data_IF_795888101270
#
_entry.id   IF_795888101270
#
_cell.length_a   1.000
_cell.length_b   1.000
_cell.length_c   1.000
_cell.angle_alpha   90.00
_cell.angle_beta   90.00
_cell.angle_gamma   90.00
#
_symmetry.space_group_name_H-M   'P 1'
#
loop_
_entity.id
_entity.type
_entity.pdbx_description
1 polymer ?
#
# COMPACT_ATOMS: atom_id res chain seq x y z
N UNK A 1 41.57 1.84 -8.06
CA UNK A 1 41.86 0.33 -8.31
C UNK A 1 43.16 -0.53 -7.51
N UNK A 2 42.33 -1.12 -7.31
CA UNK A 2 43.55 -1.99 -6.25
C UNK A 2 44.81 -1.96 -6.74
N UNK A 3 45.99 -2.37 -6.08
CA UNK A 3 47.43 -2.23 -6.66
C UNK A 3 47.74 -3.72 -6.93
N UNK A 4 47.16 -4.63 -5.84
CA UNK A 4 47.44 -6.04 -5.77
C UNK A 4 48.44 -6.49 -5.14
N UNK A 5 49.47 -5.25 -5.35
CA UNK A 5 51.39 -5.19 -4.75
C UNK A 5 51.60 -5.21 -3.85
N UNK A 6 50.97 -4.47 -2.50
CA UNK A 6 51.06 -4.41 -1.24
C UNK A 6 50.16 -4.85 -0.49
N UNK A 7 50.18 -6.33 0.87
CA UNK A 7 49.17 -6.97 1.06
C UNK A 7 48.93 -5.82 2.42
N UNK A 8 49.30 -4.83 2.84
CA UNK A 8 49.29 -4.21 3.86
C UNK A 8 48.27 -2.99 3.49
N UNK A 9 48.55 -2.21 2.37
CA UNK A 9 48.15 -1.23 2.33
C UNK A 9 46.34 -1.42 1.20
N UNK A 10 46.11 -2.72 0.95
CA UNK A 10 45.28 -3.74 0.30
C UNK A 10 44.23 -4.12 1.57
N UNK A 11 44.90 -4.73 2.45
CA UNK A 11 44.07 -4.77 3.61
C UNK A 11 43.58 -3.25 4.32
N UNK A 12 44.26 -2.53 4.63
CA UNK A 12 43.57 -0.94 5.10
C UNK A 12 42.82 -0.44 3.90
N UNK A 13 42.56 -0.58 2.96
CA UNK A 13 41.39 -0.27 1.62
C UNK A 13 40.56 -1.27 2.08
N UNK A 14 40.68 -2.71 2.31
CA UNK A 14 39.17 -3.42 2.47
C UNK A 14 38.43 -2.96 3.63
N UNK A 15 39.03 -2.66 4.66
CA UNK A 15 38.94 -2.33 6.05
C UNK A 15 37.97 -1.19 5.54
N UNK A 16 38.79 0.29 4.84
CA UNK A 16 37.34 0.83 4.92
C UNK A 16 36.13 0.73 3.58
N UNK A 17 36.60 -0.04 2.46
CA UNK A 17 35.75 -0.46 2.00
C UNK A 17 34.33 -1.15 3.18
N UNK A 18 34.76 -2.27 3.41
CA UNK A 18 33.48 -2.98 4.77
C UNK A 18 32.93 -1.71 5.51
N UNK A 19 34.08 -1.21 6.06
CA UNK A 19 33.06 -0.09 7.03
C UNK A 19 32.12 0.99 6.07
N UNK A 20 32.38 1.42 5.25
CA UNK A 20 31.72 2.22 4.19
C UNK A 20 30.43 1.02 3.91
N UNK A 21 30.55 -0.45 3.56
CA UNK A 21 29.14 -0.63 3.07
C UNK A 21 28.71 -1.04 4.45
N UNK A 22 29.10 -1.13 5.83
CA UNK A 22 28.24 -1.23 7.04
C UNK A 22 27.54 0.28 7.13
N UNK A 23 27.98 1.31 6.72
CA UNK A 23 27.37 2.72 6.70
C UNK A 23 25.89 2.54 5.93
N UNK A 24 26.56 2.12 5.02
CA UNK A 24 25.45 2.40 3.60
C UNK A 24 24.52 1.42 3.74
N UNK A 25 24.45 0.11 4.25
CA UNK A 25 23.45 -1.05 4.69
C UNK A 25 22.79 -1.16 5.42
N UNK A 26 22.65 0.20 6.15
CA UNK A 26 21.78 1.00 7.50
C UNK A 26 20.73 0.85 6.75
N UNK A 27 19.86 1.74 5.58
CA UNK A 27 18.70 1.35 4.97
C UNK A 27 19.26 0.91 3.48
N UNK A 28 18.19 0.36 2.70
CA UNK A 28 18.29 -0.19 1.19
C UNK A 28 16.88 0.53 0.64
N UNK A 29 16.89 1.44 -0.31
CA UNK A 29 15.99 2.11 -0.98
C UNK A 29 15.18 0.93 -1.88
N UNK A 30 16.22 0.35 -2.48
CA UNK A 30 15.16 -0.57 -3.31
C UNK A 30 15.70 -2.22 -2.89
N UNK A 31 14.64 -3.20 -2.05
CA UNK A 31 14.92 -4.07 -1.31
C UNK A 31 15.76 -5.06 -2.48
N UNK A 32 15.42 -4.96 -3.41
CA UNK A 32 16.21 -5.73 -4.64
C UNK A 32 17.86 -5.43 -4.78
N UNK A 33 18.26 -4.53 -3.94
CA UNK A 33 19.82 -4.20 -3.58
C UNK A 33 20.00 -5.38 -2.89
N UNK A 34 19.35 -5.90 -1.98
CA UNK A 34 19.97 -7.02 -1.01
C UNK A 34 20.35 -8.09 -2.25
N UNK A 35 20.09 -8.06 -2.40
CA UNK A 35 20.53 -9.90 -3.72
C UNK A 35 21.90 -9.44 -4.00
N UNK A 36 21.93 -8.21 -4.73
CA UNK A 36 23.59 -7.93 -5.06
C UNK A 36 24.46 -7.82 -4.18
N UNK A 37 24.42 -6.81 -3.01
CA UNK A 37 25.13 -6.86 -1.77
C UNK A 37 25.61 -8.23 -1.28
N UNK A 38 24.70 -9.09 -0.93
CA UNK A 38 24.48 -10.46 -0.87
C UNK A 38 25.88 -11.32 -1.05
N UNK A 39 25.50 -11.63 -3.01
CA UNK A 39 26.57 -12.02 -3.83
C UNK A 39 27.48 -11.11 -3.40
N UNK A 40 27.79 -10.14 -3.45
CA UNK A 40 28.95 -9.19 -3.44
C UNK A 40 30.30 -10.04 -2.10
N UNK A 41 28.90 -10.11 -1.03
CA UNK A 41 29.96 -10.70 -0.02
C UNK A 41 30.26 -11.52 0.25
N UNK A 42 28.97 -12.78 -0.63
CA UNK A 42 29.79 -14.45 -0.86
C UNK A 42 31.41 -14.17 -1.45
N UNK A 43 31.38 -13.33 -2.50
CA UNK A 43 32.70 -13.18 -3.30
C UNK A 43 33.88 -12.45 -2.22
N UNK A 44 33.42 -11.64 -1.72
CA UNK A 44 34.37 -11.17 -0.87
C UNK A 44 34.83 -12.29 0.67
N UNK A 45 34.09 -13.19 1.14
CA UNK A 45 33.75 -13.91 1.76
C UNK A 45 35.36 -14.86 1.60
N UNK A 46 34.92 -15.73 0.04
CA UNK A 46 36.10 -16.53 -0.56
C UNK A 46 37.38 -15.79 -0.46
N UNK A 47 37.37 -14.33 -0.93
CA UNK A 47 38.85 -14.15 -1.10
C UNK A 47 39.12 -13.49 0.52
N UNK A 48 38.23 -13.05 1.38
CA UNK A 48 38.86 -13.48 3.08
C UNK A 48 39.24 -14.80 3.04
N UNK A 49 38.84 -15.74 2.99
CA UNK A 49 39.59 -17.08 3.25
C UNK A 49 40.76 -17.45 2.82
N UNK A 50 40.76 -17.01 1.23
CA UNK A 50 42.51 -16.84 0.78
C UNK A 50 43.12 -15.69 1.40
N UNK A 51 42.99 -14.89 1.58
CA UNK A 51 43.94 -14.33 2.49
C UNK A 51 44.06 -14.67 3.70
N UNK A 52 43.13 -15.29 4.32
CA UNK A 52 43.74 -15.93 6.10
C UNK A 52 44.93 -17.05 5.66
N UNK A 53 44.47 -17.77 4.62
CA UNK A 53 45.29 -18.91 4.72
C UNK A 53 47.07 -18.88 3.83
N UNK A 54 47.13 -17.41 3.53
CA UNK A 54 48.28 -16.64 2.82
C UNK A 54 48.39 -16.52 4.05
N UNK A 55 48.01 -15.30 5.04
CA UNK A 55 48.59 -15.02 6.73
C UNK A 55 49.24 -16.02 6.83
N UNK A 56 48.81 -17.22 7.28
CA UNK A 56 48.73 -18.78 7.94
C UNK A 56 49.74 -18.91 7.73
N UNK A 57 50.14 -19.51 6.08
CA UNK A 57 50.96 -20.28 5.10
C UNK A 57 52.40 -19.11 5.87
N UNK A 58 52.18 -17.82 5.90
CA UNK A 58 53.21 -16.03 5.77
C UNK A 58 53.87 -17.19 7.39
N UNK A 59 53.02 -16.92 8.54
CA UNK A 59 53.72 -17.44 9.85
C UNK A 59 54.37 -18.86 9.95
N UNK A 60 53.93 -19.39 9.14
CA UNK A 60 54.99 -21.30 9.23
C UNK A 60 55.44 -20.87 8.55
N UNK A 61 56.18 -20.18 7.31
CA UNK A 61 57.04 -19.78 6.54
C UNK A 61 58.23 -19.01 7.72
N UNK A 62 57.68 -18.33 7.58
CA UNK A 62 58.71 -17.47 8.94
C UNK A 62 58.93 -17.57 10.14
N UNK A 63 58.54 -18.94 10.40
CA UNK A 63 58.42 -19.12 12.12
C UNK A 63 60.02 -19.85 12.38
N UNK A 64 61.19 -19.88 11.46
CA UNK A 64 62.29 -19.98 11.93
C UNK A 64 62.90 -18.50 12.62
N UNK A 65 62.27 -17.64 12.15
CA UNK A 65 63.07 -16.23 11.99
C UNK A 65 61.96 -15.81 13.29
N UNK A 66 60.90 -16.39 13.84
CA UNK A 66 60.24 -15.52 14.81
C UNK A 66 61.01 -15.62 16.06
N UNK A 67 61.14 -14.69 16.92
CA UNK A 67 61.30 -14.30 18.65
C UNK A 67 60.43 -13.61 19.21
N UNK A 68 60.29 -13.77 20.33
CA UNK A 68 59.30 -13.16 21.31
C UNK A 68 60.11 -12.18 21.40
N UNK A 69 59.89 -10.92 22.60
CA UNK A 69 60.01 -9.83 22.83
C UNK A 69 61.48 -9.74 24.46
N UNK A 70 61.67 -11.43 24.65
CA UNK A 70 62.62 -11.82 24.91
C UNK A 70 63.74 -11.98 24.31
N UNK A 71 63.73 -12.34 23.36
CA UNK A 71 64.82 -12.23 21.98
C UNK A 71 64.59 -14.28 21.77
N UNK A 72 63.62 -15.00 22.58
CA UNK A 72 63.57 -16.60 22.28
C UNK A 72 62.85 -17.29 21.21
N UNK A 73 63.80 -17.52 20.43
CA UNK A 73 63.27 -18.22 18.99
C UNK A 73 62.19 -18.78 19.64
N UNK A 74 62.40 -20.32 20.30
CA UNK A 74 61.61 -21.64 20.23
C UNK A 74 59.63 -20.82 21.09
N UNK A 75 60.06 -19.48 22.11
CA UNK A 75 58.95 -19.46 22.06
C UNK A 75 58.21 -18.32 20.91
N UNK A 76 58.48 -17.18 20.43
CA UNK A 76 58.49 -16.64 19.49
C UNK A 76 57.72 -18.24 18.29
N UNK A 77 58.40 -18.95 17.87
CA UNK A 77 58.42 -20.06 16.79
C UNK A 77 56.82 -20.84 17.07
N UNK A 78 56.82 -20.96 18.79
CA UNK A 78 55.50 -21.41 18.96
C UNK A 78 53.93 -20.79 18.98
N UNK A 79 54.80 -19.28 19.25
CA UNK A 79 53.37 -18.03 19.11
C UNK A 79 52.59 -18.30 17.13
N UNK A 80 53.95 -18.30 16.43
CA UNK A 80 53.77 -17.72 15.17
C UNK A 80 52.57 -19.54 14.53
N UNK A 81 53.30 -20.53 15.36
CA UNK A 81 52.48 -21.42 14.79
C UNK A 81 51.34 -21.51 15.38
N UNK A 82 51.18 -20.87 16.81
CA UNK A 82 49.74 -20.67 17.28
C UNK A 82 48.55 -19.65 16.37
N UNK A 83 49.49 -19.08 15.91
CA UNK A 83 48.96 -17.50 15.30
C UNK A 83 48.21 -18.38 13.76
N UNK A 84 49.22 -18.90 13.10
CA UNK A 84 48.95 -19.92 12.10
C UNK A 84 47.18 -20.92 12.24
N UNK A 85 47.36 -21.73 13.57
CA UNK A 85 46.19 -22.66 13.31
C UNK A 85 45.11 -21.73 13.87
N UNK A 86 45.02 -20.53 14.86
CA UNK A 86 43.57 -19.64 14.63
C UNK A 86 43.52 -18.98 13.29
N UNK A 87 44.08 -19.07 12.36
CA UNK A 87 43.93 -18.21 10.80
C UNK A 87 43.63 -19.77 10.66
N UNK A 88 43.91 -20.89 10.58
CA UNK A 88 43.28 -21.72 9.54
C UNK A 88 41.40 -22.57 10.49
N UNK A 89 41.32 -22.40 11.51
CA UNK A 89 40.28 -21.86 12.24
C UNK A 89 39.33 -21.23 12.22
N UNK A 90 40.10 -19.94 11.50
CA UNK A 90 39.17 -18.94 11.18
C UNK A 90 38.42 -18.80 9.85
N UNK A 91 39.92 -19.68 8.94
CA UNK A 91 38.97 -20.24 7.96
C UNK A 91 38.19 -21.70 7.61
N UNK A 92 37.89 -22.04 8.50
CA UNK A 92 36.88 -23.12 8.83
C UNK A 92 35.88 -22.66 9.01
N UNK A 93 35.56 -21.53 10.03
CA UNK A 93 34.37 -20.53 9.91
C UNK A 93 33.99 -19.53 8.89
N UNK A 94 34.89 -19.40 8.59
CA UNK A 94 34.32 -18.43 6.80
C UNK A 94 33.87 -19.28 5.83
N UNK A 95 34.18 -20.45 5.57
CA UNK A 95 34.06 -21.73 5.01
C UNK A 95 32.15 -22.12 5.55
N UNK A 96 31.80 -21.64 6.28
CA UNK A 96 30.54 -22.06 6.92
C UNK A 96 29.72 -20.29 6.86
N UNK A 97 30.51 -19.60 7.22
CA UNK A 97 30.03 -18.28 6.50
C UNK A 97 29.35 -18.13 4.86
N UNK A 98 30.15 -18.70 4.53
CA UNK A 98 30.20 -18.78 2.87
C UNK A 98 28.75 -19.85 2.80
N UNK A 99 28.51 -20.81 2.91
CA UNK A 99 27.86 -22.02 3.42
C UNK A 99 26.19 -21.18 3.28
N UNK A 100 26.40 -19.86 4.71
CA UNK A 100 24.74 -19.26 5.10
C UNK A 100 24.88 -17.95 3.93
N UNK A 101 26.03 -17.51 3.49
CA UNK A 101 25.71 -16.25 2.27
C UNK A 101 25.31 -16.79 1.23
N UNK A 102 25.47 -18.13 0.52
CA UNK A 102 24.66 -18.36 -0.21
C UNK A 102 23.73 -18.91 -0.55
N UNK A 103 23.29 -19.44 0.89
CA UNK A 103 21.83 -19.80 1.04
C UNK A 103 21.07 -18.90 1.01
N UNK A 104 21.17 -17.57 1.56
CA UNK A 104 20.69 -16.23 2.05
C UNK A 104 20.46 -15.95 0.46
N UNK A 105 21.85 -16.12 -0.50
CA UNK A 105 21.52 -15.42 -1.95
C UNK A 105 20.40 -16.29 -2.84
N UNK A 106 20.77 -17.53 -2.38
CA UNK A 106 19.43 -18.21 -3.20
C UNK A 106 18.20 -18.18 -2.97
N UNK A 107 18.23 -17.83 -1.03
CA UNK A 107 16.07 -16.94 -0.97
C UNK A 107 16.00 -16.19 -1.28
N UNK A 108 17.22 -15.01 -1.66
CA UNK A 108 17.02 -13.78 -1.76
C UNK A 108 16.81 -13.90 -3.54
N UNK A 109 17.53 -14.34 -4.02
CA UNK A 109 17.09 -14.46 -5.46
C UNK A 109 15.49 -15.60 -5.97
N UNK A 110 14.60 -15.76 -4.98
CA UNK A 110 13.43 -16.12 -4.78
C UNK A 110 12.37 -15.02 -4.53
N UNK A 111 12.59 -13.75 -4.07
CA UNK A 111 11.85 -13.08 -3.67
C UNK A 111 11.73 -12.29 -4.99
N UNK A 112 10.08 -11.84 -5.86
CA UNK A 112 9.75 -11.04 -6.49
C UNK A 112 9.53 -9.78 -5.66
N UNK A 113 10.26 -8.77 -6.05
CA UNK A 113 10.03 -7.52 -5.51
C UNK A 113 8.83 -7.23 -6.24
N UNK A 114 7.49 -6.54 -6.02
CA UNK A 114 6.77 -6.01 -7.13
C UNK A 114 7.13 -3.77 -6.19
N UNK A 115 6.78 -3.19 -7.36
CA UNK A 115 6.43 -1.45 -6.85
C UNK A 115 4.77 -1.68 -6.06
N UNK A 116 4.91 -1.00 -4.74
CA UNK A 116 4.03 -1.25 -4.01
C UNK A 116 2.81 -1.16 -4.77
N UNK A 117 2.59 -0.39 -5.90
CA UNK A 117 1.22 0.00 -6.80
C UNK A 117 0.53 -1.34 -7.32
N UNK A 118 1.31 -2.54 -6.88
CA UNK A 118 0.58 -3.94 -7.44
C UNK A 118 0.27 -4.81 -6.61
N UNK A 119 0.56 -4.21 -5.03
CA UNK A 119 -0.03 -4.99 -4.05
C UNK A 119 -1.53 -4.84 -3.49
N UNK A 120 -2.23 -3.36 -4.07
CA UNK A 120 -3.49 -3.74 -3.92
C UNK A 120 -4.55 -4.54 -4.64
N UNK A 121 -4.13 -5.65 -5.72
CA UNK A 121 -5.16 -6.12 -6.84
C UNK A 121 -4.89 -8.20 -6.46
N UNK A 122 -4.78 -8.43 -5.51
CA UNK A 122 -4.90 -9.76 -4.30
C UNK A 122 -6.27 -9.47 -3.53
N UNK A 123 -7.37 -10.16 -4.03
CA UNK A 123 -8.17 -10.44 -2.93
C UNK A 123 -8.82 -9.54 -2.81
N UNK A 124 -10.09 -8.95 -3.67
CA UNK A 124 -11.87 -9.97 -3.45
C UNK A 124 -11.96 -9.72 -2.30
N UNK A 125 -12.28 -9.56 -1.28
CA UNK A 125 -13.04 -9.86 -0.22
C UNK A 125 -11.76 -10.11 1.08
N UNK A 126 -11.65 -9.11 1.38
CA UNK A 126 -10.19 -9.26 2.45
C UNK A 126 -10.90 -8.56 4.16
N UNK A 127 -10.56 -9.23 5.60
CA UNK A 127 -10.66 -10.12 6.67
C UNK A 127 -11.52 -9.08 7.62
N UNK A 128 -12.11 -8.84 8.21
CA UNK A 128 -12.68 -8.22 9.32
C UNK A 128 -11.45 -7.34 10.29
N UNK A 129 -11.82 -6.18 9.74
CA UNK A 129 -10.82 -5.35 10.12
C UNK A 129 -11.14 -4.85 11.62
N UNK A 130 -10.30 -4.51 12.49
CA UNK A 130 -10.51 -3.93 13.73
C UNK A 130 -10.19 -2.47 13.87
N UNK A 131 -10.73 -1.51 14.14
CA UNK A 131 -10.69 0.14 14.24
C UNK A 131 -10.35 0.38 15.97
N UNK A 132 -9.92 0.85 16.19
CA UNK A 132 -9.49 1.11 17.75
C UNK A 132 -8.76 3.30 17.46
N UNK A 133 -9.35 3.77 18.82
CA UNK A 133 -8.41 5.07 19.10
C UNK A 133 -8.00 5.09 20.78
N UNK A 134 -6.50 5.51 20.70
CA UNK A 134 -6.00 5.94 21.54
C UNK A 134 -5.55 7.34 20.96
N UNK A 135 -6.15 8.57 22.03
CA UNK A 135 -5.77 9.52 22.27
C UNK A 135 -5.96 10.52 20.50
N UNK A 136 -4.98 10.61 19.91
CA UNK A 136 -5.04 11.05 18.41
C UNK A 136 -4.74 9.87 17.55
N UNK A 137 -4.61 8.55 17.85
CA UNK A 137 -3.99 7.89 16.90
C UNK A 137 -4.99 6.61 16.76
N UNK A 138 -5.37 6.36 15.66
CA UNK A 138 -6.34 5.86 15.38
C UNK A 138 -5.72 4.09 14.68
N UNK A 139 -5.79 3.40 15.24
CA UNK A 139 -5.17 2.10 15.40
C UNK A 139 -6.14 0.74 14.53
N UNK A 140 -5.76 0.36 13.26
CA UNK A 140 -6.25 -0.87 12.55
C UNK A 140 -5.70 -2.00 12.44
N UNK A 141 -6.04 -2.89 13.01
CA UNK A 141 -5.55 -4.78 12.83
C UNK A 141 -6.44 -5.21 12.01
N UNK A 142 -5.81 -6.44 11.09
CA UNK A 142 -6.48 -7.35 10.42
C UNK A 142 -5.86 -8.64 10.41
N UNK A 143 -6.69 -10.28 10.61
CA UNK A 143 -6.02 -11.00 10.35
C UNK A 143 -5.29 -10.89 9.48
N UNK A 144 -3.63 -11.54 9.12
CA UNK A 144 -3.34 -12.17 8.16
C UNK A 144 -2.55 -13.43 8.21
N UNK A 145 -2.02 -14.18 6.91
CA UNK A 145 -1.42 -15.27 6.98
C UNK A 145 -0.70 -15.62 7.17
N UNK A 146 -0.69 -16.45 8.80
CA UNK A 146 0.04 -16.99 9.69
C UNK A 146 1.38 -17.89 9.15
N UNK A 147 2.42 -17.08 10.01
CA UNK A 147 4.09 -17.24 9.77
C UNK A 147 4.50 -18.57 10.52
N UNK A 148 4.49 -19.44 9.94
CA UNK A 148 5.33 -20.94 10.81
C UNK A 148 3.73 -20.87 12.00
N UNK A 149 4.41 -20.78 13.90
CA UNK A 149 3.59 -21.13 14.61
C UNK A 149 3.00 -20.16 15.08
N UNK A 150 3.17 -18.68 14.15
CA UNK A 150 2.94 -17.60 15.09
C UNK A 150 1.79 -17.15 14.14
N UNK A 151 0.44 -16.59 14.90
CA UNK A 151 -0.47 -16.08 13.95
C UNK A 151 0.14 -14.31 13.67
N UNK A 152 -0.14 -14.00 12.23
CA UNK A 152 0.07 -12.67 11.39
C UNK A 152 -0.78 -11.76 11.73
N UNK A 153 -0.71 -10.86 11.67
CA UNK A 153 -1.44 -9.87 11.99
C UNK A 153 -1.09 -8.60 10.76
N UNK A 154 -1.44 -7.97 10.35
CA UNK A 154 -1.43 -6.66 9.49
C UNK A 154 -2.27 -5.29 10.56
N UNK A 155 -1.59 -4.62 10.22
CA UNK A 155 -1.75 -3.38 11.09
C UNK A 155 -1.66 -2.07 10.11
N UNK A 156 -2.54 -0.96 10.46
CA UNK A 156 -2.34 0.80 10.01
C UNK A 156 -2.33 1.27 11.78
N UNK A 157 -1.49 2.47 11.74
CA UNK A 157 -1.25 3.49 12.66
C UNK A 157 -1.41 4.54 11.87
N UNK A 158 -2.50 5.78 12.26
CA UNK A 158 -2.89 7.22 11.96
C UNK A 158 -2.73 7.65 12.88
N UNK A 159 -2.21 8.92 13.00
CA UNK A 159 -2.31 10.28 13.43
C UNK A 159 -3.10 11.00 12.67
N UNK A 160 -4.16 11.25 13.29
CA UNK A 160 -5.71 12.10 13.22
C UNK A 160 -5.05 13.67 13.08
N UNK A 161 -4.33 14.27 14.14
CA UNK A 161 -4.00 15.91 13.81
C UNK A 161 -2.58 16.15 12.38
N UNK A 162 -1.77 15.02 11.73
CA UNK A 162 -1.20 15.36 11.09
C UNK A 162 -1.54 14.34 9.98
N UNK A 163 -2.07 13.30 9.77
CA UNK A 163 -2.74 12.66 8.93
C UNK A 163 -1.41 11.71 8.47
N UNK A 164 -0.26 11.75 9.17
CA UNK A 164 0.54 10.91 8.90
C UNK A 164 0.42 8.99 9.40
N UNK A 165 0.81 8.26 8.50
CA UNK A 165 0.07 7.09 8.60
C UNK A 165 1.22 5.80 8.40
N UNK A 166 1.21 4.49 9.25
CA UNK A 166 2.48 3.41 8.86
C UNK A 166 1.12 2.38 8.69
N UNK A 167 1.74 1.62 8.09
CA UNK A 167 1.26 0.02 7.61
C UNK A 167 2.06 -1.10 8.24
N UNK A 168 1.93 -1.68 8.53
CA UNK A 168 2.44 -2.96 8.55
C UNK A 168 1.97 -4.22 8.94
N UNK A 169 3.03 -5.58 8.63
CA UNK A 169 2.20 -7.12 8.97
C UNK A 169 3.38 -7.57 9.19
N UNK A 170 4.08 -7.12 10.73
CA UNK A 170 4.92 -7.47 11.24
C UNK A 170 4.75 -7.61 13.00
N UNK A 171 3.29 -7.95 13.27
CA UNK A 171 2.51 -7.80 14.05
C UNK A 171 2.37 -9.80 14.18
N UNK A 172 3.08 -10.26 15.27
CA UNK A 172 2.91 -11.23 15.50
C UNK A 172 1.95 -11.71 17.27
N UNK A 173 1.02 -12.59 16.85
CA UNK A 173 0.68 -12.88 18.27
C UNK A 173 0.97 -14.18 18.87
N UNK A 174 1.21 -14.74 19.45
CA UNK A 174 1.40 -15.83 20.61
C UNK A 174 1.55 -17.14 19.54
N UNK A 175 1.54 -18.64 20.29
CA UNK A 175 1.73 -19.96 19.11
C UNK A 175 0.74 -20.30 19.38
N UNK A 176 0.00 -20.93 18.04
CA UNK A 176 -1.23 -21.69 18.17
C UNK A 176 -2.79 -21.17 17.10
N UNK A 177 -3.40 -20.90 18.01
CA UNK A 177 -5.07 -20.85 17.80
C UNK A 177 -4.77 -18.71 17.46
N UNK A 178 -5.82 -18.39 16.11
CA UNK A 178 -5.61 -16.92 16.21
C UNK A 178 -6.24 -16.26 17.65
N UNK A 179 -6.18 -15.01 17.83
CA UNK A 179 -6.19 -14.18 18.95
C UNK A 179 -6.80 -13.49 18.10
N UNK A 180 -8.36 -12.90 19.74
CA UNK A 180 -8.96 -12.26 18.96
C UNK A 180 -8.51 -10.90 18.52
N UNK A 181 -9.51 -10.00 18.14
CA UNK A 181 -9.31 -8.99 17.09
C UNK A 181 -8.42 -7.32 18.34
N UNK A 182 -9.34 -7.65 19.29
CA UNK A 182 -9.02 -7.06 20.06
C UNK A 182 -7.26 -7.25 21.14
N UNK A 183 -7.28 -8.28 21.15
CA UNK A 183 -5.97 -8.81 21.39
C UNK A 183 -4.62 -8.04 21.03
N UNK A 184 -4.98 -8.45 19.94
CA UNK A 184 -3.82 -8.33 18.58
C UNK A 184 -3.61 -6.36 18.54
N UNK A 185 -4.92 -5.59 18.95
CA UNK A 185 -4.62 -4.15 19.04
C UNK A 185 -4.80 -4.13 20.31
N UNK A 186 -4.36 -4.72 21.43
CA UNK A 186 -3.87 -4.44 23.01
C UNK A 186 -2.32 -4.69 22.49
N UNK A 187 -1.57 -5.77 22.10
CA UNK A 187 -0.39 -6.40 21.40
C UNK A 187 0.43 -5.59 20.92
N UNK A 188 -0.25 -4.53 19.83
CA UNK A 188 0.27 -3.36 18.89
C UNK A 188 0.04 -1.85 19.63
N UNK A 189 -0.57 -1.40 20.67
CA UNK A 189 -0.73 -0.58 21.33
C UNK A 189 0.63 -1.26 22.47
N UNK A 190 0.82 -2.08 22.69
CA UNK A 190 2.11 -2.43 23.97
C UNK A 190 3.48 -2.03 22.94
N UNK A 191 3.43 -2.90 21.64
CA UNK A 191 4.88 -1.96 20.99
C UNK A 191 5.04 -0.53 20.79
N UNK A 192 3.29 0.53 20.71
CA UNK A 192 3.68 1.13 20.01
C UNK A 192 3.90 2.15 21.33
N UNK A 193 3.52 1.77 22.69
CA UNK A 193 4.17 2.45 24.13
C UNK A 193 5.42 2.13 23.94
N UNK A 194 6.09 1.22 23.88
CA UNK A 194 7.79 0.91 24.09
C UNK A 194 8.14 1.68 23.39
N UNK A 195 7.88 1.88 22.09
CA UNK A 195 8.57 2.62 20.94
C UNK A 195 8.56 4.21 21.53
N UNK A 196 7.20 5.05 22.28
CA UNK A 196 6.85 5.92 22.84
C UNK A 196 8.17 6.45 24.13
N UNK A 197 7.73 5.62 24.42
CA UNK A 197 9.11 5.29 25.53
C UNK A 197 10.35 5.42 25.35
N UNK A 198 11.01 4.72 24.61
CA UNK A 198 12.30 4.59 23.65
C UNK A 198 12.70 5.86 23.48
N UNK A 199 11.70 6.47 22.47
CA UNK A 199 11.63 8.26 21.99
C UNK A 199 11.82 9.13 22.81
N UNK A 200 10.98 9.20 24.09
CA UNK A 200 11.42 9.83 25.20
C UNK A 200 12.52 9.79 26.08
N UNK A 201 13.37 8.96 26.05
CA UNK A 201 14.39 8.43 26.62
C UNK A 201 15.67 8.83 25.64
N UNK A 202 15.05 8.71 24.55
CA UNK A 202 16.68 9.42 23.43
C UNK A 202 16.92 10.92 23.76
N UNK A 203 15.40 11.26 23.75
CA UNK A 203 15.25 12.93 24.06
C UNK A 203 15.88 13.42 24.97
N UNK A 204 15.59 12.83 26.23
CA UNK A 204 15.73 12.75 27.64
C UNK A 204 17.76 12.70 27.81
N UNK A 205 18.25 11.45 27.37
CA UNK A 205 19.58 11.16 27.09
C UNK A 205 20.17 10.99 25.52
N UNK A 206 20.71 12.11 25.13
CA UNK A 206 21.16 13.07 23.75
C UNK A 206 22.29 11.51 23.46
N UNK A 207 22.36 10.40 22.42
CA UNK A 207 23.35 9.88 21.45
C UNK A 207 23.42 8.19 22.49
N UNK A 208 22.56 8.31 23.08
CA UNK A 208 22.11 6.53 23.42
C UNK A 208 21.37 6.11 22.48
N UNK A 209 21.20 4.47 22.47
CA UNK A 209 20.44 4.14 21.78
C UNK A 209 19.63 2.86 22.42
N UNK A 210 18.49 3.54 23.07
CA UNK A 210 17.11 2.63 23.89
C UNK A 210 16.85 1.25 23.04
N UNK A 211 16.59 0.35 24.06
CA UNK A 211 16.13 -0.87 23.48
C UNK A 211 14.16 -0.44 23.14
N UNK A 212 14.35 -0.68 22.11
CA UNK A 212 13.03 -0.71 21.17
C UNK A 212 13.43 1.05 20.22
N UNK A 213 14.30 1.44 20.31
CA UNK A 213 14.40 2.14 18.95
C UNK A 213 14.29 1.48 17.50
N UNK A 214 13.82 2.66 16.69
CA UNK A 214 12.91 1.75 15.53
C UNK A 214 12.57 0.65 15.10
N UNK A 215 11.71 0.51 16.08
CA UNK A 215 10.36 -0.51 15.91
C UNK A 215 9.20 0.48 15.11
N UNK A 216 9.02 1.63 15.12
CA UNK A 216 8.02 2.30 14.37
C UNK A 216 8.80 3.79 13.49
N UNK A 217 8.63 3.85 12.92
CA UNK A 217 9.13 5.45 12.28
C UNK A 217 9.42 6.47 13.17
N UNK A 218 10.30 7.62 13.36
CA UNK A 218 10.34 8.66 14.11
C UNK A 218 9.17 9.14 14.66
N UNK A 219 8.72 9.60 13.77
CA UNK A 219 7.04 10.18 13.56
C UNK A 219 6.23 9.55 14.67
N UNK A 220 5.66 8.41 14.08
CA UNK A 220 4.80 7.66 15.09
C UNK A 220 5.56 7.19 16.30
N UNK A 221 6.38 7.21 16.46
CA UNK A 221 7.12 6.90 18.18
C UNK A 221 7.11 8.31 18.66
N UNK A 222 7.18 9.62 18.17
CA UNK A 222 6.60 10.70 18.79
C UNK A 222 5.02 10.94 18.82
N UNK A 223 4.42 10.34 18.25
CA UNK A 223 2.76 10.65 18.03
C UNK A 223 2.34 9.66 19.28
N UNK A 224 3.30 8.38 19.38
CA UNK A 224 3.37 7.55 20.51
C UNK A 224 3.44 7.84 21.70
N UNK A 225 4.59 8.58 21.64
CA UNK A 225 4.94 9.62 23.22
C UNK A 225 3.91 10.11 23.60
N UNK A 226 3.32 11.32 22.61
CA UNK A 226 2.47 12.17 23.29
C UNK A 226 1.14 11.65 22.98
N UNK A 227 0.68 9.92 23.33
CA UNK A 227 -0.35 9.37 23.17
C UNK A 227 -0.50 8.41 24.11
N UNK A 228 1.14 8.26 25.44
CA UNK A 228 1.27 7.82 26.15
C UNK A 228 0.10 7.07 27.31
N UNK A 229 -0.50 7.75 27.49
CA UNK A 229 -1.61 8.03 28.43
C UNK A 229 -3.00 7.10 28.19
N UNK A 230 -3.24 7.19 26.77
CA UNK A 230 -4.09 6.58 25.96
C UNK A 230 -4.02 5.21 25.49
N UNK A 231 -2.87 4.92 25.42
CA UNK A 231 -1.63 3.62 24.95
C UNK A 231 -2.06 2.88 26.36
N UNK A 232 -1.84 3.25 27.18
CA UNK A 232 -2.32 2.60 28.75
C UNK A 232 -3.01 2.14 28.87
N UNK A 233 -4.27 3.31 28.59
CA UNK A 233 -5.39 2.48 29.16
C UNK A 233 -6.18 1.97 27.71
N UNK A 234 -5.53 1.70 27.06
CA UNK A 234 -5.64 0.92 25.83
C UNK A 234 -5.42 -1.05 26.10
N UNK A 235 -3.94 -0.44 26.78
CA UNK A 235 -3.41 -1.92 27.22
C UNK A 235 -3.82 -2.56 28.26
N UNK A 236 -4.52 -1.91 29.45
CA UNK A 236 -4.93 -2.12 30.74
C UNK A 236 -6.55 -2.64 30.50
N UNK A 237 -7.08 -1.88 29.81
CA UNK A 237 -8.68 -2.01 29.63
C UNK A 237 -9.11 -2.42 28.40
N UNK A 238 -8.53 -2.66 27.39
CA UNK A 238 -9.02 -2.86 26.22
C UNK A 238 -9.49 -1.73 24.99
N UNK A 239 -9.98 -2.26 24.14
CA UNK A 239 -10.71 -1.61 23.21
C UNK A 239 -12.23 -0.84 23.93
N UNK A 240 -12.19 -0.29 24.28
CA UNK A 240 -13.06 0.57 25.06
C UNK A 240 -14.58 -0.04 24.22
N UNK A 241 -14.99 -1.23 24.15
CA UNK A 241 -16.41 -1.22 23.48
C UNK A 241 -18.04 -1.08 24.11
N UNK A 242 -17.59 -0.66 25.59
CA UNK A 242 -18.44 -0.06 26.14
C UNK A 242 -19.31 1.56 26.00
N UNK A 243 -18.64 2.31 25.27
CA UNK A 243 -18.84 2.54 24.69
C UNK A 243 -19.21 3.26 23.27
N UNK A 244 -19.04 1.89 22.59
CA UNK A 244 -19.37 1.54 21.00
C UNK A 244 -20.70 0.78 21.31
N UNK A 245 -20.84 0.05 22.33
CA UNK A 245 -22.49 -0.49 22.22
C UNK A 245 -23.60 0.65 22.85
N UNK A 246 -22.97 1.99 22.92
CA UNK A 246 -23.98 2.72 23.25
C UNK A 246 -23.63 4.42 22.21
N UNK A 247 -22.22 4.62 21.66
CA UNK A 247 -21.99 5.22 20.22
C UNK A 247 -22.45 4.59 19.04
N UNK A 248 -23.61 5.42 17.88
CA UNK A 248 -23.44 5.19 17.07
C UNK A 248 -22.40 4.68 16.25
N UNK A 249 -21.96 3.64 15.70
CA UNK A 249 -21.02 2.24 15.16
C UNK A 249 -20.73 3.54 13.86
N UNK A 250 -19.22 3.59 13.76
CA UNK A 250 -18.71 4.33 12.65
C UNK A 250 -18.80 3.79 11.06
N UNK A 251 -19.55 4.13 10.63
CA UNK A 251 -20.43 3.43 9.11
C UNK A 251 -19.97 3.83 8.36
N UNK A 252 -18.80 2.78 7.36
CA UNK A 252 -19.31 3.11 6.19
C UNK A 252 -20.19 3.59 5.36
N UNK A 253 -19.64 4.54 4.86
CA UNK A 253 -20.66 5.63 3.94
C UNK A 253 -20.49 6.04 2.82
N UNK A 254 -21.13 6.55 1.66
CA UNK A 254 -20.47 7.04 0.53
C UNK A 254 -21.01 8.46 0.70
N UNK A 255 -20.25 9.91 -0.05
CA UNK A 255 -20.64 11.10 -0.37
C UNK A 255 -20.57 11.07 -2.16
N UNK A 256 -21.26 11.83 -2.29
CA UNK A 256 -21.61 12.19 -4.05
C UNK A 256 -19.98 12.83 -4.21
N UNK A 257 -19.10 12.71 -5.23
CA UNK A 257 -18.01 13.32 -5.44
C UNK A 257 -18.87 14.34 -6.73
N UNK A 258 -19.49 13.63 -7.61
CA UNK A 258 -20.00 14.41 -8.88
C UNK A 258 -21.50 13.84 -9.46
N UNK A 259 -22.30 15.11 -10.07
CA UNK A 259 -23.18 13.99 -10.40
C UNK A 259 -23.25 14.91 -12.34
N UNK A 260 -23.10 14.36 -12.98
CA UNK A 260 -23.43 14.38 -14.41
C UNK A 260 -24.82 13.83 -15.29
N UNK A 261 -25.39 15.20 -15.94
CA UNK A 261 -26.75 14.93 -16.49
C UNK A 261 -26.57 15.48 -18.12
N UNK A 262 -27.00 14.89 -19.28
CA UNK A 262 -27.57 15.44 -20.20
C UNK A 262 -25.95 15.52 -21.03
N UNK A 263 -25.72 16.51 -21.59
CA UNK A 263 -24.42 16.49 -22.31
C UNK A 263 -23.32 16.38 -21.77
N UNK A 264 -22.86 16.57 -20.50
CA UNK A 264 -21.69 16.52 -19.77
C UNK A 264 -21.69 14.94 -19.58
N UNK A 265 -22.84 14.59 -19.12
CA UNK A 265 -22.88 13.14 -18.78
C UNK A 265 -22.65 12.26 -20.62
N UNK A 266 -22.97 12.66 -21.56
CA UNK A 266 -22.75 12.08 -22.78
C UNK A 266 -21.41 11.60 -22.87
N UNK A 267 -20.36 12.61 -22.86
CA UNK A 267 -19.23 13.36 -23.25
C UNK A 267 -18.57 11.80 -22.23
N UNK A 268 -18.70 11.45 -20.90
CA UNK A 268 -18.52 10.88 -19.97
C UNK A 268 -19.17 8.80 -20.37
N UNK A 269 -20.25 9.04 -21.10
CA UNK A 269 -20.92 7.75 -21.53
C UNK A 269 -20.05 7.50 -22.81
N UNK A 270 -19.80 8.19 -23.59
CA UNK A 270 -19.37 8.31 -24.84
C UNK A 270 -17.31 7.61 -24.69
N UNK A 271 -16.86 8.35 -23.28
CA UNK A 271 -15.82 7.93 -22.46
C UNK A 271 -15.72 6.52 -22.07
N UNK A 272 -16.92 6.14 -21.80
CA UNK A 272 -17.44 4.40 -21.29
C UNK A 272 -16.94 3.68 -22.25
N UNK A 273 -17.76 3.90 -23.10
CA UNK A 273 -17.83 2.97 -24.46
C UNK A 273 -16.92 2.85 -25.53
N UNK A 274 -15.91 3.82 -25.15
CA UNK A 274 -14.55 3.78 -25.82
C UNK A 274 -13.49 3.51 -25.12
N UNK A 275 -13.89 3.94 -24.07
CA UNK A 275 -12.35 3.38 -23.14
C UNK A 275 -12.13 2.84 -21.66
N UNK A 276 -13.29 2.47 -21.09
CA UNK A 276 -13.97 1.43 -20.03
C UNK A 276 -14.53 2.42 -19.02
N UNK A 277 -14.66 1.82 -17.83
CA UNK A 277 -15.60 2.02 -16.91
C UNK A 277 -14.25 3.02 -15.67
N UNK A 278 -12.91 2.38 -16.10
CA UNK A 278 -11.67 2.63 -15.29
C UNK A 278 -11.27 4.53 -15.27
N UNK A 279 -10.83 4.46 -16.80
CA UNK A 279 -11.07 6.24 -17.55
C UNK A 279 -11.67 6.86 -17.01
N UNK A 280 -13.20 6.24 -16.88
CA UNK A 280 -14.28 7.28 -16.56
C UNK A 280 -14.11 7.44 -14.75
N UNK A 281 -13.75 6.46 -14.15
CA UNK A 281 -13.24 6.84 -12.67
C UNK A 281 -12.06 7.80 -12.50
N UNK A 282 -11.39 7.93 -13.51
CA UNK A 282 -10.12 8.28 -13.32
C UNK A 282 -10.47 9.84 -13.66
N UNK A 283 -11.28 10.21 -15.18
CA UNK A 283 -11.55 11.31 -15.61
C UNK A 283 -12.35 12.15 -14.06
N UNK A 284 -13.50 11.35 -13.89
CA UNK A 284 -14.48 12.08 -12.46
C UNK A 284 -13.54 12.12 -11.13
N UNK A 285 -13.12 11.41 -11.14
CA UNK A 285 -11.98 11.68 -9.52
C UNK A 285 -11.06 13.39 -9.71
N UNK A 286 -10.92 13.38 -10.66
CA UNK A 286 -10.24 14.79 -11.04
C UNK A 286 -11.40 16.02 -10.11
N UNK A 287 -12.89 15.73 -9.94
CA UNK A 287 -13.89 16.78 -9.74
C UNK A 287 -13.75 16.60 -7.95
N UNK A 288 -12.95 15.40 -7.30
CA UNK A 288 -12.80 15.49 -6.17
C UNK A 288 -11.36 16.21 -5.57
N UNK A 289 -11.40 17.06 -4.80
CA UNK A 289 -10.89 18.08 -3.87
C UNK A 289 -10.68 17.98 -2.67
N UNK A 290 -10.91 16.58 -1.99
CA UNK A 290 -10.73 16.44 -0.89
C UNK A 290 -11.80 16.41 0.31
N UNK A 291 -11.28 17.02 1.21
CA UNK A 291 -12.32 17.49 2.48
C UNK A 291 -12.97 18.61 2.13
N UNK A 292 -12.98 19.26 0.68
CA UNK A 292 -13.72 20.61 0.49
C UNK A 292 -14.73 20.18 -0.19
N UNK A 293 -14.80 18.46 -1.25
CA UNK A 293 -15.79 17.77 -1.85
C UNK A 293 -16.63 17.17 -0.83
N UNK A 294 -16.28 16.70 0.68
CA UNK A 294 -16.59 15.37 1.94
C UNK A 294 -17.33 16.78 2.36
N UNK A 295 -16.65 18.23 2.49
CA UNK A 295 -18.01 19.20 2.94
C UNK A 295 -18.87 19.38 2.45
N UNK A 296 -18.80 19.73 1.45
CA UNK A 296 -20.05 20.47 0.32
C UNK A 296 -21.12 18.82 0.72
N UNK A 297 -20.67 17.72 0.59
CA UNK A 297 -21.59 16.26 0.08
C UNK A 297 -22.58 16.61 1.88
N UNK A 298 -21.60 16.59 2.82
CA UNK A 298 -22.13 16.87 3.92
C UNK A 298 -23.17 18.09 4.33
N UNK A 299 -22.67 18.74 3.48
CA UNK A 299 -23.86 20.32 3.97
C UNK A 299 -24.61 20.03 3.32
N UNK A 300 -25.01 19.39 1.95
CA UNK A 300 -26.03 19.31 1.00
C UNK A 300 -26.70 18.78 1.29
N UNK A 301 -26.31 17.06 2.11
CA UNK A 301 -27.39 15.87 2.71
C UNK A 301 -27.20 14.78 1.46
N UNK A 302 -25.48 15.04 0.35
CA UNK A 302 -25.43 14.07 -0.43
C UNK A 302 -24.74 12.90 0.36
N UNK A 303 -24.83 12.01 1.07
CA UNK A 303 -24.36 10.61 1.97
C UNK A 303 -25.49 9.98 1.58
N UNK A 304 -24.52 8.57 1.47
CA UNK A 304 -25.71 7.44 1.16
C UNK A 304 -24.89 6.10 1.63
N UNK A 305 -26.09 5.09 2.23
CA UNK A 305 -25.41 4.13 3.10
C UNK A 305 -24.70 2.72 2.14
N UNK A 306 -24.93 3.19 0.32
CA UNK A 306 -24.84 2.63 -0.49
C UNK A 306 -25.20 3.47 -1.96
N UNK A 307 -23.89 3.32 -2.51
CA UNK A 307 -24.24 4.44 -4.10
C UNK A 307 -25.39 3.79 -4.49
N UNK A 308 -26.59 5.02 -4.44
CA UNK A 308 -27.76 4.53 -5.14
C UNK A 308 -27.42 4.46 -6.64
N UNK A 309 -27.90 3.23 -6.99
CA UNK A 309 -28.38 2.59 -8.12
C UNK A 309 -29.40 2.19 -8.06
N UNK A 310 -30.74 2.03 -9.19
CA UNK A 310 -31.49 1.92 -10.06
C UNK A 310 -31.34 0.82 -10.67
N UNK A 311 -32.62 -0.13 -11.17
CA UNK A 311 -32.47 -1.52 -11.58
C UNK A 311 -31.88 -1.64 -13.20
N UNK A 312 -31.85 -0.04 -13.47
CA UNK A 312 -31.20 0.19 -15.12
C UNK A 312 -29.63 0.87 -14.92
N UNK A 313 -29.15 0.93 -14.06
CA UNK A 313 -28.23 1.38 -13.66
C UNK A 313 -27.13 0.80 -13.69
N UNK A 314 -25.75 0.71 -14.44
CA UNK A 314 -24.61 -0.11 -14.17
C UNK A 314 -23.87 0.50 -13.10
N UNK A 315 -22.98 -0.36 -12.53
CA UNK A 315 -22.00 -0.23 -11.45
C UNK A 315 -20.93 -0.47 -11.86
N UNK A 316 -19.25 0.70 -11.52
CA UNK A 316 -18.04 0.37 -11.61
C UNK A 316 -17.53 0.40 -10.17
N UNK A 317 -16.79 -0.48 -9.76
CA UNK A 317 -16.21 0.31 -8.39
C UNK A 317 -14.38 0.32 -8.83
N UNK A 318 -14.06 1.25 -8.79
CA UNK A 318 -12.12 1.60 -8.36
C UNK A 318 -11.45 2.08 -7.42
N UNK A 319 -10.46 1.53 -6.34
CA UNK A 319 -10.17 2.45 -5.58
C UNK A 319 -11.20 2.54 -4.37
N UNK A 320 -11.11 3.80 -3.78
CA UNK A 320 -12.32 4.47 -3.12
C UNK A 320 -13.32 5.11 -3.82
N UNK A 321 -13.68 4.57 -4.95
CA UNK A 321 -14.38 5.51 -5.75
C UNK A 321 -15.42 4.42 -6.56
N UNK A 322 -16.97 4.58 -6.18
CA UNK A 322 -17.88 3.58 -7.42
C UNK A 322 -18.72 4.95 -8.27
N UNK A 323 -18.40 4.29 -9.52
CA UNK A 323 -19.71 5.00 -10.63
C UNK A 323 -20.81 4.52 -10.86
N UNK A 324 -22.19 5.16 -10.90
CA UNK A 324 -23.53 4.76 -11.33
C UNK A 324 -23.22 5.37 -12.68
N UNK A 325 -23.50 4.74 -13.96
CA UNK A 325 -24.17 5.28 -15.20
C UNK A 325 -25.45 4.97 -15.19
N UNK A 326 -25.61 5.89 -16.19
CA UNK A 326 -27.09 5.09 -17.37
C UNK A 326 -27.32 5.56 -18.58
N UNK A 327 -27.01 4.79 -19.39
CA UNK A 327 -26.88 5.34 -20.74
C UNK A 327 -28.11 5.85 -21.42
N UNK A 328 -29.49 4.93 -20.88
CA UNK A 328 -30.66 5.43 -21.47
C UNK A 328 -31.13 6.43 -20.76
N UNK A 329 -30.50 6.95 -19.28
CA UNK A 329 -31.71 8.13 -18.69
C UNK A 329 -30.45 9.16 -18.91
N UNK A 330 -29.09 9.48 -19.39
CA UNK A 330 -28.24 9.94 -19.80
C UNK A 330 -27.38 10.60 -18.98
N UNK A 331 -27.36 10.10 -17.82
CA UNK A 331 -26.34 10.29 -16.53
C UNK A 331 -25.38 9.46 -15.75
N UNK A 332 -24.42 10.38 -15.08
CA UNK A 332 -23.39 9.35 -14.29
C UNK A 332 -22.84 10.16 -13.45
N UNK A 333 -22.78 9.59 -12.25
CA UNK A 333 -22.31 9.47 -10.76
C UNK A 333 -21.28 9.25 -10.73
N UNK A 334 -20.31 9.69 -9.53
CA UNK A 334 -19.05 9.29 -9.03
C UNK A 334 -19.46 9.48 -7.54
N UNK A 335 -19.40 8.56 -6.92
CA UNK A 335 -19.22 8.20 -5.39
C UNK A 335 -17.97 7.88 -4.61
N UNK A 336 -17.47 8.71 -3.78
CA UNK A 336 -16.28 8.40 -2.47
C UNK A 336 -16.70 7.50 -0.98
N UNK A 337 -16.07 6.35 -1.01
CA UNK A 337 -16.04 6.44 0.54
C UNK A 337 -15.31 6.71 1.60
N UNK A 338 -16.35 7.16 2.54
CA UNK A 338 -15.73 7.83 3.93
C UNK A 338 -16.44 7.11 5.04
N UNK A 339 -15.40 7.29 6.02
CA UNK A 339 -15.81 6.60 7.54
C UNK A 339 -17.26 7.75 8.11
N UNK A 340 -17.54 7.51 8.41
CA UNK A 340 -18.90 8.64 8.80
C UNK A 340 -18.57 7.83 10.44
N UNK A 341 -18.42 9.59 11.03
CA UNK A 341 -18.45 9.41 12.50
C UNK A 341 -19.94 9.96 12.87
N UNK A 342 -20.62 9.76 13.96
CA UNK A 342 -21.98 10.15 14.44
C UNK A 342 -21.89 12.08 14.41
N UNK A 343 -20.27 12.33 14.86
CA UNK A 343 -20.98 14.05 14.54
C UNK A 343 -21.13 14.35 13.31
N UNK A 344 -20.13 14.00 12.12
CA UNK A 344 -19.96 14.04 11.02
C UNK A 344 -21.46 13.99 10.09
N UNK A 345 -22.29 12.91 10.47
CA UNK A 345 -22.89 12.39 9.37
C UNK A 345 -24.37 11.97 9.61
N UNK A 346 -25.24 12.93 9.27
CA UNK A 346 -26.82 12.87 9.37
C UNK A 346 -27.09 11.77 8.86
N UNK A 347 -28.99 11.39 8.65
CA UNK A 347 -29.42 10.40 8.28
C UNK A 347 -28.64 9.60 6.99
N UNK A 348 -28.58 8.53 6.39
CA UNK A 348 -27.57 8.49 5.32
C UNK A 348 -29.32 8.65 3.98
N UNK A 349 -29.11 9.39 3.15
CA UNK A 349 -30.35 9.61 1.67
C UNK A 349 -30.16 7.86 0.90
N UNK A 350 -31.54 7.93 0.75
CA UNK A 350 -31.83 6.18 0.26
C UNK A 350 -31.56 6.74 -1.51
N UNK A 351 -31.60 7.44 -2.06
CA UNK A 351 -31.73 8.21 -3.04
C UNK A 351 -31.42 9.29 -3.50
N UNK A 352 -30.60 9.82 -4.26
CA UNK A 352 -29.67 10.93 -4.99
C UNK A 352 -31.07 11.61 -5.22
N UNK A 353 -31.35 13.06 -4.92
CA UNK A 353 -32.59 13.61 -4.90
C UNK A 353 -32.40 14.21 -6.56
N UNK A 354 -31.17 14.36 -7.63
CA UNK A 354 -31.37 14.95 -8.90
C UNK A 354 -31.38 13.27 -9.58
N UNK A 355 -31.51 12.59 -9.01
CA UNK A 355 -31.73 11.26 -9.85
C UNK A 355 -33.30 11.10 -10.07
N UNK A 356 -33.81 11.14 -8.21
CA UNK A 356 -35.76 11.17 -7.90
C UNK A 356 -36.06 12.17 -9.37
N UNK A 357 -35.63 13.15 -9.13
CA UNK A 357 -36.09 14.48 -10.01
C UNK A 357 -36.04 13.87 -11.22
N UNK A 358 -34.99 13.17 -12.04
CA UNK A 358 -34.88 12.79 -13.40
C UNK A 358 -35.77 11.48 -13.62
N UNK A 359 -35.72 10.26 -12.74
CA UNK A 359 -36.67 9.66 -13.37
C UNK A 359 -38.22 10.36 -13.40
N UNK A 360 -38.79 11.11 -12.36
CA UNK A 360 -39.74 11.74 -12.27
C UNK A 360 -40.32 12.41 -13.63
N UNK A 361 -39.14 13.32 -14.12
CA UNK A 361 -38.90 13.97 -15.27
C UNK A 361 -39.40 13.14 -16.51
N UNK A 362 -38.42 11.84 -16.41
CA UNK A 362 -39.12 10.89 -17.67
C UNK A 362 -40.65 10.63 -17.45
N UNK A 363 -40.82 10.04 -16.60
CA UNK A 363 -41.70 9.40 -16.55
C UNK A 363 -42.88 10.24 -16.78
N UNK A 364 -42.65 11.53 -16.79
CA UNK A 364 -43.52 12.66 -16.69
C UNK A 364 -43.63 12.96 -18.21
N UNK A 365 -42.69 12.41 -19.37
CA UNK A 365 -42.39 12.23 -20.74
C UNK A 365 -43.15 11.58 -21.13
N UNK A 366 -43.24 10.66 -20.37
CA UNK A 366 -43.67 9.44 -21.32
C UNK A 366 -45.23 9.64 -20.81
N UNK A 367 -45.57 10.29 -19.89
CA UNK A 367 -46.98 10.23 -19.54
C UNK A 367 -47.44 11.79 -19.81
N UNK A 368 -46.81 12.57 -20.41
CA UNK A 368 -47.57 13.97 -21.19
C UNK A 368 -48.35 13.50 -22.30
N UNK A 369 -49.63 13.37 -23.08
CA UNK A 369 -50.45 13.15 -23.76
C UNK A 369 -49.65 14.19 -24.73
N UNK A 370 -49.25 14.04 -26.19
CA UNK A 370 -48.74 14.53 -26.58
C UNK A 370 -49.80 16.10 -26.87
N UNK A 371 -49.70 17.08 -27.35
CA UNK A 371 -50.44 17.99 -27.72
C UNK A 371 -50.97 17.64 -28.59
N UNK A 372 -52.61 17.19 -28.84
CA UNK A 372 -52.81 17.06 -30.17
C UNK A 372 -52.73 18.51 -31.25
N UNK A 373 -52.13 18.15 -31.86
CA UNK A 373 -51.65 19.62 -32.89
C UNK A 373 -53.45 19.35 -33.62
N UNK A 374 -54.39 20.61 -33.53
CA UNK A 374 -55.78 20.57 -34.27
C UNK A 374 -55.94 20.14 -35.70
N UNK A 375 -55.82 18.72 -35.79
CA UNK A 375 -56.11 18.43 -37.38
C UNK A 375 -57.37 18.98 -37.77
N UNK A 376 -57.57 20.01 -38.73
CA UNK A 376 -58.38 20.22 -39.88
C UNK A 376 -59.01 18.81 -40.49
N UNK A 377 -60.19 18.54 -40.78
CA UNK A 377 -61.02 17.79 -40.94
C UNK A 377 -60.62 17.29 -42.61
N UNK A 378 -59.65 15.91 -42.90
CA UNK A 378 -60.34 15.39 -44.41
C UNK A 378 -59.55 15.58 -45.73
N UNK A 379 -58.76 14.59 -45.83
CA UNK A 379 -59.77 13.86 -47.13
C UNK A 379 -58.46 12.61 -47.82
N UNK A 380 -59.25 11.23 -47.41
CA UNK A 380 -59.29 10.25 -48.60
C UNK A 380 -57.65 9.82 -48.69
N UNK A 381 -57.29 8.13 -48.80
CA UNK A 381 -56.40 7.94 -48.83
C UNK A 381 -55.82 6.31 -48.24
N UNK A 382 -56.18 5.05 -48.53
CA UNK A 382 -56.21 3.73 -47.56
C UNK A 382 -54.62 3.55 -48.59
N UNK A 383 -53.49 3.10 -48.24
CA UNK A 383 -52.94 1.73 -48.92
C UNK A 383 -51.53 1.89 -47.93
N UNK A 384 -51.24 0.00 -48.03
CA UNK A 384 -50.26 -0.84 -47.72
C UNK A 384 -48.91 -0.80 -47.18
N UNK A 385 -48.93 -1.14 -46.39
CA UNK A 385 -47.38 -1.91 -45.38
C UNK A 385 -46.36 -2.31 -46.52
N UNK A 386 -44.94 -2.37 -46.00
CA UNK A 386 -43.99 -2.61 -46.77
C UNK A 386 -43.03 -1.58 -47.01
N UNK A 387 -41.62 -2.09 -46.01
CA UNK A 387 -40.81 -2.73 -46.28
C UNK A 387 -39.53 -2.53 -45.58
N UNK A 388 -38.81 -3.43 -44.94
CA UNK A 388 -37.54 -2.33 -43.75
C UNK A 388 -35.87 -2.13 -44.73
N UNK A 389 -36.25 -2.63 -45.91
CA UNK A 389 -35.07 -3.50 -46.78
C UNK A 389 -34.38 -2.50 -48.03
N UNK A 390 -35.05 -1.53 -48.14
CA UNK A 390 -34.64 -0.48 -49.28
C UNK A 390 -34.23 0.83 -48.88
N UNK A 391 -32.72 0.49 -49.14
CA UNK A 391 -32.33 2.13 -49.58
C UNK A 391 -32.44 2.76 -50.42
N UNK A 392 -32.69 4.12 -50.42
CA UNK A 392 -33.08 5.04 -51.68
C UNK A 392 -31.76 5.43 -52.83
N UNK A 393 -31.82 5.02 -53.72
CA UNK A 393 -31.06 5.33 -55.00
C UNK A 393 -30.78 6.97 -54.93
N UNK A 394 -29.68 7.67 -54.81
CA UNK A 394 -29.71 9.29 -55.22
C UNK A 394 -29.79 9.46 -56.55
N UNK A 395 -30.80 10.48 -56.79
CA UNK A 395 -30.82 10.47 -58.34
C UNK A 395 -29.94 11.73 -58.26
N UNK A 396 -29.43 11.91 -59.55
CA UNK A 396 -28.41 13.25 -60.07
C UNK A 396 -28.55 12.87 -61.27
N UNK A 397 -29.34 14.25 -62.04
CA UNK A 397 -29.39 14.40 -63.42
C UNK A 397 -28.47 15.28 -63.93
N UNK A 398 -28.23 14.79 -65.78
CA UNK A 398 -28.00 15.75 -66.60
C UNK A 398 -27.25 15.45 -68.13
N UNK A 399 -27.44 15.13 -68.90
CA UNK A 399 -26.83 14.65 -70.36
C UNK A 399 -27.22 14.27 -71.38
N UNK A 400 -28.40 15.07 -71.85
CA UNK A 400 -28.91 15.17 -73.39
C UNK A 400 -27.71 15.95 -74.12
N UNK A 401 -27.51 15.29 -75.59
CA UNK A 401 -26.73 15.89 -76.33
C UNK A 401 -25.74 15.30 -77.44
N UNK A 402 -26.12 14.00 -77.54
CA UNK A 402 -25.86 14.01 -79.30
C UNK A 402 -24.95 14.75 -80.22
N UNK A 403 -23.95 13.79 -80.98
CA UNK A 403 -23.82 13.68 -82.34
C UNK A 403 -22.56 13.16 -82.82
N UNK A 404 -22.83 12.07 -83.10
CA UNK A 404 -23.04 11.43 -84.78
C UNK A 404 -22.90 9.69 -84.81
#
# INVERSE_FOLDING_TARGET
MPTFDDPRKDAAEAFEALRGLAHASRSFADPADTYAVTGDLLGGVRSLRQVVDQLAAAHIAHRGRAYDDAGSQAAGATSAFAAADELHQAGTLLDAVEERLNAASQHSGRIASHPATERESIGAAGPERTVTQAGALTLTVWPDTPLGEHQRHGYRVEDTTTGEAVEGRDLFTGAGAPVTPDQAVRELAVFLSAAGEARQYALDNPGTNPENEGLFPERIADAARLNADALNELVEHGPNRAARDEAPEAELRWISVVFLQGEEADKVLTLIDRDGTDAAIEHLAGFDYGEETMRAALENGYIYASPPAGTLDRTATRDDYTLVHNPFNGYVSLYREFIATPELAPEPTEVHPLVTALIERHAQRRDTPTPQRPVRPDVRGQAAAADWFARPPASSAHGRGRVL
#
